data_IF_684859574520
#
_entry.id   IF_684859574520
#
_cell.length_a   1.000
_cell.length_b   1.000
_cell.length_c   1.000
_cell.angle_alpha   90.00
_cell.angle_beta   90.00
_cell.angle_gamma   90.00
#
_symmetry.space_group_name_H-M   'P 1'
#
loop_
_entity.id
_entity.type
_entity.pdbx_description
1 polymer ?
#
# COMPACT_ATOMS: atom_id res chain seq x y z
N UNK A 1 -2.12 -1.66 -15.67
CA UNK A 1 -2.87 -1.70 -14.01
C UNK A 1 -3.88 -0.37 -13.91
N UNK A 2 -4.79 0.00 -13.12
CA UNK A 2 -5.94 0.61 -12.69
C UNK A 2 -5.57 1.54 -11.58
N UNK A 3 -4.44 1.97 -11.20
CA UNK A 3 -3.48 2.81 -10.71
C UNK A 3 -4.31 2.56 -9.16
N UNK A 4 -4.75 1.72 -8.69
CA UNK A 4 -4.69 1.64 -7.20
C UNK A 4 -3.86 1.68 -6.27
N UNK A 5 -2.56 0.93 -6.27
CA UNK A 5 -1.56 1.06 -5.85
C UNK A 5 -0.64 2.08 -5.59
N UNK A 6 -0.30 2.94 -6.63
CA UNK A 6 0.17 4.42 -6.93
C UNK A 6 -0.84 5.22 -6.13
N UNK A 7 -2.28 5.19 -6.24
CA UNK A 7 -2.87 6.29 -5.23
C UNK A 7 -3.19 5.94 -4.12
N UNK A 8 -2.46 4.72 -3.04
CA UNK A 8 -2.73 4.22 -1.75
C UNK A 8 -0.94 4.69 -1.48
N UNK A 9 -0.50 4.50 -2.43
CA UNK A 9 1.35 4.75 -1.75
C UNK A 9 1.19 6.25 -1.66
N UNK A 10 0.44 6.95 -2.51
CA UNK A 10 0.57 8.74 -2.01
C UNK A 10 -0.09 8.57 -1.20
N UNK A 11 -0.99 8.48 -0.11
CA UNK A 11 -1.74 8.65 1.22
C UNK A 11 -0.49 8.67 2.33
N UNK A 12 0.43 7.43 2.38
CA UNK A 12 1.58 7.30 3.37
C UNK A 12 2.32 8.55 3.50
N UNK A 13 2.58 9.83 2.10
CA UNK A 13 3.21 10.75 2.17
C UNK A 13 2.54 11.95 2.34
N UNK A 14 1.24 11.97 3.09
CA UNK A 14 0.38 12.65 3.79
C UNK A 14 0.57 12.48 5.32
N UNK A 15 1.25 11.57 5.80
CA UNK A 15 1.50 11.41 6.94
C UNK A 15 2.79 11.44 7.85
N UNK A 16 2.50 12.15 8.92
CA UNK A 16 3.61 12.50 9.65
C UNK A 16 5.20 11.47 10.01
N UNK A 17 6.59 11.80 9.72
CA UNK A 17 7.57 10.61 10.26
C UNK A 17 7.19 10.25 11.61
N UNK A 18 7.54 9.61 11.88
CA UNK A 18 7.95 8.70 13.21
C UNK A 18 9.44 8.41 13.84
N UNK A 19 9.52 8.47 14.72
CA UNK A 19 10.42 7.48 15.50
C UNK A 19 10.14 6.00 16.29
N UNK A 20 11.04 4.99 15.65
CA UNK A 20 11.05 3.38 16.12
C UNK A 20 12.42 3.32 16.60
N UNK A 21 12.38 1.94 16.99
CA UNK A 21 13.23 1.33 17.50
C UNK A 21 14.10 0.57 16.41
N UNK A 22 15.33 0.83 16.08
CA UNK A 22 15.58 -0.33 15.15
C UNK A 22 15.40 -1.76 15.63
N UNK A 23 15.55 -2.20 16.42
CA UNK A 23 15.44 -3.28 16.93
C UNK A 23 14.82 -3.62 18.67
N UNK A 24 14.31 -4.64 19.18
CA UNK A 24 13.78 -4.65 20.41
C UNK A 24 14.18 -5.50 21.26
N UNK A 25 14.46 -5.99 22.16
CA UNK A 25 14.99 -7.42 22.62
C UNK A 25 13.46 -8.13 23.71
N UNK A 26 13.67 -9.35 23.74
CA UNK A 26 12.46 -9.95 24.46
C UNK A 26 13.63 -11.24 24.64
N UNK A 27 13.29 -11.75 25.96
CA UNK A 27 13.97 -12.84 26.57
C UNK A 27 14.90 -13.19 25.82
N UNK A 28 16.06 -12.67 25.31
CA UNK A 28 18.05 -13.14 24.98
C UNK A 28 17.01 -12.93 23.64
N UNK A 29 16.28 -12.75 22.99
CA UNK A 29 15.99 -12.77 21.32
C UNK A 29 15.54 -10.83 21.19
N UNK A 30 16.39 -11.02 19.92
CA UNK A 30 15.75 -9.94 18.67
C UNK A 30 15.16 -9.66 17.85
N UNK A 31 14.29 -9.01 18.03
CA UNK A 31 13.14 -8.40 17.14
C UNK A 31 13.64 -7.18 16.37
N UNK A 32 13.67 -7.19 14.82
CA UNK A 32 13.98 -6.22 13.98
C UNK A 32 12.69 -5.94 14.03
N UNK A 33 12.33 -4.24 14.02
CA UNK A 33 11.54 -3.53 14.07
C UNK A 33 11.58 -2.71 12.51
N UNK A 34 12.57 -1.56 12.79
CA UNK A 34 13.17 -1.59 11.57
C UNK A 34 13.49 -2.01 10.52
N UNK A 35 12.98 -1.91 9.15
CA UNK A 35 13.38 -2.67 7.83
C UNK A 35 13.57 -1.68 7.17
N UNK A 36 15.01 -2.32 6.33
CA UNK A 36 15.19 -1.14 5.54
C UNK A 36 14.43 -1.28 3.57
N UNK A 37 13.70 -2.44 3.92
CA UNK A 37 12.94 -3.17 2.77
C UNK A 37 12.02 -2.50 2.59
N UNK A 38 11.36 -2.01 3.96
CA UNK A 38 9.86 -1.29 3.88
C UNK A 38 9.72 0.09 4.50
N UNK A 39 11.13 0.27 5.28
CA UNK A 39 11.55 1.93 5.99
C UNK A 39 12.16 2.67 5.22
N UNK A 40 11.80 3.85 5.12
CA UNK A 40 12.75 4.81 4.54
C UNK A 40 12.89 6.08 5.53
N UNK A 41 14.28 6.06 5.88
CA UNK A 41 14.72 7.28 6.97
C UNK A 41 14.71 8.23 6.62
N UNK A 42 14.70 9.38 7.59
CA UNK A 42 14.64 10.78 7.12
C UNK A 42 15.78 11.74 7.42
N UNK A 43 16.21 12.13 7.17
CA UNK A 43 17.38 13.49 7.33
C UNK A 43 18.22 13.38 8.64
N UNK A 44 16.48 13.60 9.34
CA UNK A 44 17.28 14.23 11.01
C UNK A 44 17.14 12.59 11.62
N UNK A 45 18.55 12.30 11.84
CA UNK A 45 18.13 11.11 13.03
C UNK A 45 18.24 11.48 14.58
N UNK A 46 17.48 10.55 15.17
CA UNK A 46 17.98 10.91 16.84
C UNK A 46 19.15 10.79 17.12
N UNK A 47 19.53 11.42 18.36
CA UNK A 47 20.33 11.17 19.26
C UNK A 47 21.20 9.98 19.69
N UNK A 48 20.22 8.75 20.15
CA UNK A 48 20.08 7.41 20.20
C UNK A 48 19.88 6.84 19.28
N UNK A 49 21.33 6.10 18.51
CA UNK A 49 21.10 5.23 17.62
C UNK A 49 20.43 4.03 17.78
N UNK A 50 20.23 4.11 18.72
CA UNK A 50 18.78 2.67 18.93
C UNK A 50 17.80 3.30 18.31
N UNK A 51 17.43 4.15 18.07
CA UNK A 51 16.24 4.72 17.36
C UNK A 51 16.48 5.15 15.76
N UNK A 52 15.55 5.07 15.27
CA UNK A 52 15.48 5.97 13.71
C UNK A 52 14.14 6.70 13.17
N UNK A 53 14.42 7.92 13.09
CA UNK A 53 13.04 8.11 12.26
C UNK A 53 13.15 8.30 11.03
N UNK A 54 11.70 7.66 10.76
CA UNK A 54 11.53 6.74 9.16
C UNK A 54 9.82 7.84 8.60
N UNK A 55 10.22 7.92 7.56
CA UNK A 55 8.63 8.62 7.03
C UNK A 55 7.86 7.63 7.48
N UNK A 56 6.50 8.13 7.13
CA UNK A 56 5.44 7.17 7.05
C UNK A 56 5.53 5.67 6.11
N UNK A 57 5.79 4.64 6.79
CA UNK A 57 5.86 3.22 6.47
C UNK A 57 4.36 2.91 5.36
N UNK A 58 5.07 2.85 4.01
CA UNK A 58 3.84 2.09 3.08
C UNK A 58 4.38 0.39 2.65
N UNK A 59 3.52 -0.06 3.55
CA UNK A 59 3.96 -1.56 3.44
C UNK A 59 2.64 -2.05 2.39
N UNK A 60 3.78 -3.25 1.20
CA UNK A 60 2.65 -3.50 0.08
C UNK A 60 2.82 -4.99 0.48
N UNK A 61 1.77 -5.50 0.39
CA UNK A 61 1.90 -7.26 0.23
C UNK A 61 0.45 -7.31 -1.01
N UNK A 62 1.21 -8.10 -2.26
CA UNK A 62 0.54 -8.63 -3.60
C UNK A 62 -0.35 -10.09 -3.50
N UNK A 63 -0.47 -10.24 -4.59
CA UNK A 63 -1.33 -12.06 -5.15
C UNK A 63 -0.49 -13.15 -3.95
N UNK A 64 0.81 -13.09 -3.80
CA UNK A 64 2.13 -14.24 -3.27
C UNK A 64 1.43 -13.65 -1.96
N UNK A 65 1.62 -12.97 -1.36
CA UNK A 65 0.77 -12.96 0.07
C UNK A 65 0.43 -14.26 0.59
N UNK A 66 0.65 -14.90 1.37
CA UNK A 66 -0.04 -16.14 1.84
C UNK A 66 -0.06 -15.70 3.64
N UNK A 67 -1.17 -16.59 4.64
CA UNK A 67 -1.11 -15.92 5.71
C UNK A 67 -0.09 -16.04 6.51
N UNK A 68 1.24 -17.11 6.30
CA UNK A 68 2.20 -16.97 6.96
C UNK A 68 3.34 -15.85 7.05
N UNK A 69 3.12 -15.08 5.72
CA UNK A 69 3.67 -13.89 5.67
C UNK A 69 3.49 -12.65 6.46
N UNK A 70 1.82 -13.13 6.75
CA UNK A 70 1.07 -12.21 8.13
C UNK A 70 1.84 -12.36 9.54
N UNK A 71 2.44 -13.27 9.46
CA UNK A 71 3.48 -13.76 11.24
C UNK A 71 4.78 -12.86 10.85
N UNK A 72 5.40 -12.99 12.66
CA UNK A 72 6.66 -12.43 12.92
C UNK A 72 7.54 -14.05 12.66
N UNK A 73 8.24 -14.05 12.07
CA UNK A 73 9.12 -15.48 11.99
C UNK A 73 10.85 -15.21 12.03
N UNK A 74 11.42 -15.93 12.74
CA UNK A 74 12.51 -16.09 12.75
C UNK A 74 13.74 -16.26 11.39
N UNK A 75 14.35 -15.00 11.41
CA UNK A 75 15.26 -15.34 10.03
C UNK A 75 16.73 -15.95 10.61
N UNK A 76 16.81 -17.17 10.40
CA UNK A 76 18.44 -17.81 10.79
C UNK A 76 19.34 -17.23 9.94
N UNK A 77 19.61 -16.62 9.04
CA UNK A 77 20.53 -15.75 8.55
C UNK A 77 21.00 -14.57 8.98
N UNK A 78 19.40 -13.61 9.75
CA UNK A 78 20.20 -12.78 10.53
C UNK A 78 20.06 -12.81 11.84
N UNK A 79 19.86 -13.94 12.60
CA UNK A 79 19.74 -14.02 13.62
C UNK A 79 18.89 -13.38 14.69
N UNK A 80 18.03 -12.40 14.29
CA UNK A 80 16.58 -12.56 14.32
C UNK A 80 14.89 -12.41 14.17
N UNK A 81 14.09 -12.16 15.02
CA UNK A 81 12.63 -12.34 14.23
C UNK A 81 12.24 -11.09 13.31
N UNK A 82 12.25 -11.24 12.07
CA UNK A 82 11.44 -10.24 11.36
C UNK A 82 9.89 -10.28 11.44
N UNK A 83 9.82 -8.78 11.82
CA UNK A 83 8.06 -8.67 12.50
C UNK A 83 7.55 -8.96 10.47
N UNK A 84 6.18 -9.31 11.28
CA UNK A 84 5.09 -8.93 10.46
C UNK A 84 4.89 -7.78 9.32
N UNK A 85 4.74 -7.61 8.38
CA UNK A 85 3.47 -6.16 7.38
C UNK A 85 2.97 -5.43 8.34
N UNK A 86 1.96 -5.77 9.08
CA UNK A 86 0.92 -5.41 10.05
C UNK A 86 1.81 -4.72 11.25
N UNK A 87 3.14 -5.11 11.83
CA UNK A 87 3.86 -4.27 12.55
C UNK A 87 5.06 -3.42 11.62
N UNK A 88 5.51 -3.66 10.56
CA UNK A 88 6.18 -2.84 9.87
C UNK A 88 5.30 -1.86 9.26
N UNK A 89 4.10 -1.85 8.91
CA UNK A 89 3.37 -1.01 8.77
C UNK A 89 3.05 0.20 10.18
N UNK A 90 2.88 -0.02 10.88
CA UNK A 90 2.64 0.78 12.00
C UNK A 90 3.24 2.18 12.37
N UNK A 91 2.21 3.14 12.22
CA UNK A 91 2.77 4.64 11.70
C UNK A 91 2.17 4.91 10.71
N UNK A 92 1.97 3.98 9.48
CA UNK A 92 1.40 4.38 8.18
C UNK A 92 0.07 3.30 7.72
N UNK A 93 0.78 3.09 6.43
CA UNK A 93 -0.55 1.87 5.37
C UNK A 93 -0.11 0.50 5.08
N UNK A 94 -0.77 -0.60 5.36
CA UNK A 94 -0.92 -1.90 4.83
C UNK A 94 -1.83 -1.90 4.06
N UNK A 95 -0.89 -1.95 2.69
CA UNK A 95 -1.88 -2.27 1.24
C UNK A 95 -1.80 -3.86 1.02
N UNK A 96 -2.73 -4.21 0.93
CA UNK A 96 -3.10 -5.68 0.86
C UNK A 96 -3.97 -5.78 -0.50
N UNK A 97 -3.20 -5.84 -1.71
CA UNK A 97 -3.65 -5.71 -3.27
C UNK A 97 -4.08 -6.86 -3.87
N UNK A 98 -4.85 -7.16 -5.03
CA UNK A 98 -5.52 -7.96 -5.26
C UNK A 98 -6.13 -9.35 -4.77
N UNK A 99 -7.17 -8.98 -3.87
CA UNK A 99 -7.71 -9.48 -2.45
C UNK A 99 -8.41 -10.60 -3.37
N UNK A 100 -8.42 -11.62 -2.77
CA UNK A 100 -9.42 -12.50 -3.24
C UNK A 100 -8.59 -13.54 -4.66
N UNK A 101 -7.21 -13.17 -4.80
CA UNK A 101 -6.22 -13.76 -5.85
C UNK A 101 -5.33 -14.36 -5.36
N UNK A 102 -5.12 -14.39 -3.72
CA UNK A 102 -4.20 -15.37 -3.24
C UNK A 102 -4.01 -16.65 -3.23
N UNK A 103 -3.26 -17.16 -2.46
CA UNK A 103 -3.68 -19.40 -2.79
C UNK A 103 -4.27 -19.47 -1.36
N UNK A 104 -4.13 -18.62 -0.48
CA UNK A 104 -5.05 -18.81 0.92
C UNK A 104 -6.31 -17.72 0.48
N UNK A 105 -7.40 -18.62 1.44
CA UNK A 105 -8.37 -17.92 1.46
C UNK A 105 -8.72 -16.27 2.07
N UNK A 106 -8.90 -15.47 1.21
CA UNK A 106 -8.82 -14.13 1.41
C UNK A 106 -9.94 -13.44 2.97
N UNK A 107 -10.87 -15.03 3.22
CA UNK A 107 -11.59 -14.86 4.73
C UNK A 107 -10.65 -15.04 5.60
N UNK A 108 -9.72 -15.26 5.68
CA UNK A 108 -8.54 -15.92 6.53
C UNK A 108 -8.20 -15.09 6.83
N UNK A 109 -7.29 -14.41 5.81
CA UNK A 109 -5.97 -13.01 5.87
C UNK A 109 -7.10 -11.94 6.31
N UNK A 110 -8.52 -11.46 6.02
CA UNK A 110 -9.27 -10.34 6.95
C UNK A 110 -9.57 -10.69 8.25
N UNK A 111 -9.51 -12.03 8.37
CA UNK A 111 -9.71 -12.63 9.48
C UNK A 111 -8.62 -12.22 10.87
N UNK A 112 -7.25 -12.53 10.21
CA UNK A 112 -6.60 -12.43 10.77
C UNK A 112 -5.88 -10.95 11.46
N UNK A 113 -6.62 -9.80 10.26
CA UNK A 113 -6.38 -8.66 10.56
C UNK A 113 -7.48 -7.89 11.81
N UNK A 114 -8.60 -8.76 11.94
CA UNK A 114 -9.70 -7.91 12.57
C UNK A 114 -8.79 -7.52 14.27
N UNK A 115 -8.16 -8.33 14.97
CA UNK A 115 -7.95 -8.07 16.30
C UNK A 115 -6.75 -7.20 16.20
N UNK A 116 -5.59 -6.37 15.26
CA UNK A 116 -4.96 -5.74 15.37
C UNK A 116 -5.61 -4.42 14.89
N UNK A 117 -6.61 -4.43 13.68
CA UNK A 117 -7.55 -3.39 13.72
C UNK A 117 -8.83 -3.24 15.22
N UNK A 118 -9.05 -3.64 16.01
CA UNK A 118 -10.19 -3.82 16.47
C UNK A 118 -9.72 -3.41 17.86
N UNK A 119 -8.65 -3.94 18.20
CA UNK A 119 -7.32 -3.74 19.75
C UNK A 119 -6.70 -3.17 19.54
N UNK A 120 -6.16 -2.44 18.67
CA UNK A 120 -5.14 -2.11 18.13
C UNK A 120 -3.60 -2.42 18.74
N UNK A 121 -3.36 -4.03 19.14
CA UNK A 121 -2.92 -5.17 19.34
C UNK A 121 -2.49 -6.14 18.30
N UNK A 122 -1.21 -6.98 18.29
CA UNK A 122 -1.09 -7.78 17.89
C UNK A 122 -0.18 -8.59 18.43
N UNK A 123 -0.42 -9.87 18.45
CA UNK A 123 0.05 -10.76 19.40
C UNK A 123 0.90 -11.85 18.53
N UNK A 124 2.25 -11.73 18.21
CA UNK A 124 2.99 -12.50 18.03
C UNK A 124 3.84 -13.59 19.16
N UNK A 125 4.47 -14.55 18.32
CA UNK A 125 5.12 -15.48 19.06
C UNK A 125 6.75 -15.30 19.10
N UNK A 126 7.28 -15.53 20.36
CA UNK A 126 8.66 -15.29 20.17
C UNK A 126 9.07 -16.66 20.88
N UNK A 127 9.50 -17.45 20.43
CA UNK A 127 10.00 -19.38 20.80
C UNK A 127 8.57 -19.85 21.23
N UNK A 128 7.39 -19.44 20.76
CA UNK A 128 5.97 -20.05 21.43
C UNK A 128 5.92 -19.33 22.89
N UNK A 129 6.62 -18.04 22.99
CA UNK A 129 5.85 -17.18 24.05
C UNK A 129 5.13 -15.78 23.54
N UNK A 130 4.11 -15.36 23.88
CA UNK A 130 3.57 -14.61 23.28
C UNK A 130 3.85 -13.52 23.72
N UNK A 131 3.95 -12.73 22.89
CA UNK A 131 4.53 -10.96 22.79
C UNK A 131 2.85 -9.79 22.90
N UNK A 132 2.92 -8.95 23.42
CA UNK A 132 1.71 -7.90 22.41
C UNK A 132 2.51 -6.83 22.14
N UNK A 133 2.33 -6.85 20.51
CA UNK A 133 2.75 -5.60 20.23
C UNK A 133 2.04 -4.58 19.64
N UNK A 134 1.54 -2.87 19.73
CA UNK A 134 0.56 -2.00 19.74
C UNK A 134 0.76 -2.08 18.41
N UNK A 135 -0.50 -1.96 17.62
CA UNK A 135 -0.50 -1.89 16.11
C UNK A 135 -1.70 -0.50 16.33
N UNK A 136 -0.74 0.41 15.35
CA UNK A 136 -1.15 1.66 14.70
C UNK A 136 -1.46 1.67 13.35
N UNK A 137 -2.25 1.29 12.14
CA UNK A 137 -2.06 1.64 10.87
C UNK A 137 -3.03 1.80 10.33
N UNK A 138 -2.87 2.32 8.73
CA UNK A 138 -4.71 2.67 7.88
C UNK A 138 -4.34 0.98 7.43
N UNK A 139 -5.45 0.19 7.07
CA UNK A 139 -5.48 -0.98 6.01
C UNK A 139 -5.84 -0.42 5.23
N UNK A 140 -5.44 -0.71 3.88
CA UNK A 140 -6.17 -0.41 2.65
C UNK A 140 -6.14 -1.89 2.07
N UNK A 141 -7.32 -2.15 1.02
CA UNK A 141 -7.49 -3.34 0.32
C UNK A 141 -7.78 -3.19 -1.28
N UNK A 142 -7.43 -3.41 -2.22
CA UNK A 142 -7.73 -3.65 -3.31
C UNK A 142 -7.90 -4.96 -3.79
N UNK A 143 -8.87 -4.89 -4.72
CA UNK A 143 -9.54 -6.18 -5.12
C UNK A 143 -10.06 -6.01 -6.99
N UNK A 144 -9.91 -6.44 -7.84
CA UNK A 144 -10.65 -6.37 -9.04
C UNK A 144 -12.06 -7.33 -8.83
N UNK A 145 -12.45 -8.31 -7.73
CA UNK A 145 -13.61 -9.08 -7.79
C UNK A 145 -14.47 -8.03 -7.12
N UNK A 146 -15.46 -8.72 -7.02
CA UNK A 146 -16.83 -7.74 -6.81
C UNK A 146 -16.51 -7.85 -4.95
N UNK A 147 -17.28 -6.64 -4.18
CA UNK A 147 -17.33 -6.55 -3.33
C UNK A 147 -17.92 -7.37 -2.38
N UNK A 148 -18.61 -8.28 -2.96
CA UNK A 148 -19.29 -9.40 -2.05
C UNK A 148 -17.84 -10.14 -1.76
N UNK A 149 -17.05 -9.93 -2.18
CA UNK A 149 -15.72 -11.32 -1.16
C UNK A 149 -15.70 -10.69 0.33
N UNK A 150 -15.80 -9.04 1.03
CA UNK A 150 -16.18 -8.83 1.70
C UNK A 150 -17.96 -8.94 2.57
N UNK A 151 -17.54 -9.77 3.65
CA UNK A 151 -18.86 -9.98 4.25
C UNK A 151 -19.33 -8.45 5.29
N UNK A 152 -19.95 -8.24 5.60
CA UNK A 152 -20.80 -7.51 6.36
C UNK A 152 -19.91 -7.27 7.94
N UNK A 153 -19.09 -8.05 8.20
CA UNK A 153 -18.35 -7.87 9.54
C UNK A 153 -17.06 -7.16 9.03
N UNK A 154 -16.31 -7.46 8.02
CA UNK A 154 -15.18 -7.06 7.25
C UNK A 154 -15.58 -5.14 6.50
N UNK A 155 -16.80 -5.66 5.64
CA UNK A 155 -16.96 -4.33 5.73
C UNK A 155 -17.27 -3.18 6.25
N UNK A 156 -17.60 -3.61 8.03
CA UNK A 156 -17.84 -2.45 9.05
C UNK A 156 -16.51 -1.98 9.18
N UNK A 157 -15.60 -2.64 9.05
CA UNK A 157 -13.84 -2.34 9.31
C UNK A 157 -13.39 -1.50 8.07
N UNK A 158 -14.00 -1.60 7.18
CA UNK A 158 -13.32 -0.61 6.11
C UNK A 158 -14.08 0.19 5.32
N UNK A 159 -14.56 0.87 6.08
CA UNK A 159 -16.29 2.09 5.84
C UNK A 159 -15.71 2.81 4.93
N UNK A 160 -14.81 3.22 4.11
CA UNK A 160 -14.50 3.59 2.71
C UNK A 160 -14.14 2.71 1.53
N UNK A 161 -15.03 3.00 0.32
CA UNK A 161 -14.86 2.35 -0.92
C UNK A 161 -14.98 2.90 -1.81
N UNK A 162 -13.56 2.85 -2.33
CA UNK A 162 -13.50 3.71 -3.60
C UNK A 162 -13.23 2.83 -5.24
N UNK A 163 -14.52 3.02 -5.66
CA UNK A 163 -14.48 2.98 -7.07
C UNK A 163 -14.19 3.43 -7.95
N UNK A 164 -12.83 2.66 -8.23
CA UNK A 164 -11.84 3.68 -10.09
C UNK A 164 -12.53 3.48 -11.09
N UNK A 165 -12.94 3.66 -11.58
CA UNK A 165 -13.69 3.46 -13.16
C UNK A 165 -12.45 4.54 -14.06
N UNK A 166 -12.83 3.88 -15.21
CA UNK A 166 -11.57 4.55 -16.33
C UNK A 166 -11.76 5.68 -16.31
N UNK A 167 -10.91 6.22 -16.15
CA UNK A 167 -10.62 8.24 -16.50
C UNK A 167 -11.42 8.88 -17.53
N UNK A 168 -12.44 9.81 -17.47
CA UNK A 168 -12.84 10.66 -19.03
C UNK A 168 -11.79 10.84 -19.60
N UNK A 169 -11.58 10.45 -20.89
CA UNK A 169 -10.54 11.01 -21.83
C UNK A 169 -10.78 12.62 -21.72
N UNK A 170 -11.45 13.17 -21.37
CA UNK A 170 -11.08 14.54 -20.90
C UNK A 170 -10.10 14.65 -19.92
N UNK A 171 -10.47 14.15 -18.74
CA UNK A 171 -9.16 14.02 -17.72
C UNK A 171 -7.62 13.74 -18.01
N UNK A 172 -7.85 12.59 -18.77
CA UNK A 172 -6.67 12.13 -20.07
C UNK A 172 -5.82 13.58 -20.34
N UNK A 173 -6.89 14.18 -21.46
CA UNK A 173 -6.02 15.15 -22.07
C UNK A 173 -5.59 16.52 -20.69
N UNK A 174 -6.64 16.85 -20.18
CA UNK A 174 -6.19 17.93 -19.23
C UNK A 174 -4.64 17.38 -18.42
N UNK A 175 -4.59 16.21 -18.03
CA UNK A 175 -3.00 15.74 -17.72
C UNK A 175 -2.08 15.75 -18.61
N UNK A 176 -2.52 15.71 -19.82
CA UNK A 176 -1.26 15.41 -21.17
C UNK A 176 -0.98 16.81 -21.23
N UNK A 177 -1.98 18.03 -20.82
CA UNK A 177 -1.79 19.31 -20.71
C UNK A 177 -0.88 19.57 -19.95
N UNK A 178 -0.77 19.34 -18.69
CA UNK A 178 -0.08 19.49 -17.34
C UNK A 178 1.47 18.91 -17.68
N UNK A 179 1.54 18.00 -18.30
CA UNK A 179 2.77 17.03 -18.10
C UNK A 179 3.36 18.27 -19.46
N UNK A 180 3.10 18.52 -20.72
CA UNK A 180 3.22 19.33 -21.25
C UNK A 180 4.11 20.56 -21.10
N UNK A 181 3.34 21.42 -20.00
CA UNK A 181 3.32 22.37 -19.17
C UNK A 181 4.58 22.33 -18.40
N UNK A 182 4.57 21.23 -17.60
CA UNK A 182 5.65 21.09 -16.93
C UNK A 182 7.35 20.60 -17.08
N UNK A 183 7.57 20.19 -18.70
CA UNK A 183 8.42 20.03 -19.42
C UNK A 183 8.56 21.48 -20.37
N UNK A 184 7.67 22.30 -20.09
CA UNK A 184 7.90 23.70 -20.82
C UNK A 184 8.01 23.25 -22.64
N UNK A 185 7.35 22.24 -22.76
CA UNK A 185 6.66 22.24 -24.85
C UNK A 185 5.82 23.03 -25.10
N UNK A 186 6.26 23.25 -25.80
CA UNK A 186 4.65 24.38 -26.89
C UNK A 186 3.94 23.19 -27.80
N UNK A 187 2.52 23.48 -27.43
CA UNK A 187 1.84 22.77 -28.35
C UNK A 187 0.28 23.17 -28.61
N UNK A 188 0.15 23.06 -29.76
CA UNK A 188 -1.06 22.87 -30.59
C UNK A 188 -2.42 22.19 -29.74
N UNK A 189 -3.65 23.24 -30.19
CA UNK A 189 -4.81 22.13 -29.51
C UNK A 189 -4.97 21.22 -30.56
N UNK A 190 -4.45 20.77 -31.49
CA UNK A 190 -4.65 19.29 -32.57
C UNK A 190 -3.48 18.51 -31.65
N UNK A 191 -2.92 18.72 -31.33
CA UNK A 191 -2.27 17.71 -30.31
C UNK A 191 -2.98 17.08 -29.48
N UNK A 192 -3.14 17.75 -28.94
CA UNK A 192 -4.47 17.37 -27.46
C UNK A 192 -5.50 16.52 -28.01
N UNK A 193 -5.97 17.11 -29.56
CA UNK A 193 -7.58 16.17 -30.02
C UNK A 193 -6.89 15.20 -30.14
N UNK A 194 -5.80 15.30 -30.93
CA UNK A 194 -5.17 13.70 -31.23
C UNK A 194 -4.95 13.08 -30.29
N UNK A 195 -4.59 13.20 -28.92
CA UNK A 195 -4.42 12.58 -27.67
C UNK A 195 -5.78 12.22 -27.63
N UNK A 196 -7.07 12.38 -27.83
CA UNK A 196 -8.28 12.14 -27.27
C UNK A 196 -8.73 11.32 -28.50
N UNK A 197 -8.42 11.15 -29.43
CA UNK A 197 -8.78 10.25 -30.52
C UNK A 197 -8.57 9.42 -30.37
N UNK A 198 -7.35 8.86 -29.22
CA UNK A 198 -6.84 7.57 -29.08
C UNK A 198 -7.47 6.78 -28.32
N UNK A 199 -7.65 7.60 -27.16
CA UNK A 199 -8.68 7.12 -26.44
C UNK A 199 -10.55 7.14 -26.29
N UNK A 200 -10.57 7.31 -27.26
CA UNK A 200 -11.97 7.64 -28.06
C UNK A 200 -12.39 6.54 -28.58
N UNK A 201 -13.70 5.70 -27.93
CA UNK A 201 -14.41 4.41 -28.45
C UNK A 201 -13.83 4.20 -30.19
N UNK A 202 -13.78 3.22 -30.88
CA UNK A 202 -13.83 2.70 -31.97
C UNK A 202 -15.24 2.97 -32.85
N UNK A 203 -16.24 3.18 -32.30
CA UNK A 203 -17.67 2.94 -32.40
C UNK A 203 -17.42 4.52 -32.39
N UNK A 204 -17.17 5.73 -31.93
CA UNK A 204 -17.13 6.97 -31.95
C UNK A 204 -15.97 7.53 -33.17
N UNK A 205 -15.91 6.86 -34.20
CA UNK A 205 -14.62 7.21 -34.50
C UNK A 205 -12.71 7.22 -33.67
N UNK A 206 -12.97 6.71 -33.20
CA UNK A 206 -11.65 7.20 -32.58
C UNK A 206 -10.98 5.54 -32.27
N UNK A 207 -9.93 5.41 -31.56
CA UNK A 207 -8.62 4.14 -32.11
C UNK A 207 -9.19 3.13 -30.49
N UNK A 208 -9.75 3.37 -29.49
CA UNK A 208 -10.96 2.53 -28.27
C UNK A 208 -9.69 2.26 -27.36
N UNK A 209 -8.53 2.60 -27.30
CA UNK A 209 -7.74 2.19 -26.20
C UNK A 209 -8.59 2.84 -24.41
N UNK A 210 -8.44 1.67 -24.02
CA UNK A 210 -9.14 1.92 -22.21
C UNK A 210 -7.99 2.99 -21.74
N UNK A 211 -7.97 3.93 -21.51
CA UNK A 211 -7.75 4.99 -20.51
C UNK A 211 -7.59 4.17 -19.04
N UNK A 212 -5.93 4.17 -18.37
CA UNK A 212 -6.15 3.80 -17.08
C UNK A 212 -5.14 4.39 -16.08
N UNK A 213 -5.48 4.61 -14.85
CA UNK A 213 -4.67 5.44 -13.71
C UNK A 213 -3.46 4.80 -14.16
N UNK A 214 -2.95 4.05 -14.28
CA UNK A 214 -1.34 3.04 -14.55
C UNK A 214 -0.25 3.69 -15.39
N UNK A 215 -0.43 4.42 -16.24
CA UNK A 215 -0.02 4.89 -17.39
C UNK A 215 0.32 6.41 -16.32
N UNK A 216 1.38 6.54 -15.76
CA UNK A 216 1.54 7.34 -14.87
C UNK A 216 2.44 8.68 -15.50
N UNK A 217 2.90 8.24 -17.05
CA UNK A 217 3.26 9.60 -17.67
C UNK A 217 2.58 9.76 -17.86
N UNK A 218 1.24 9.82 -17.96
CA UNK A 218 -0.06 10.39 -18.29
C UNK A 218 -1.10 11.27 -16.98
N UNK A 219 -0.34 10.93 -16.12
CA UNK A 219 -0.84 11.20 -14.88
C UNK A 219 0.38 12.10 -14.03
N UNK A 220 1.40 12.58 -14.20
CA UNK A 220 2.33 13.15 -13.34
C UNK A 220 3.19 13.50 -14.25
#
# INVERSE_FOLDING_TARGET
GTGKTFIISKASDLLPPLVIPRFIEFSGRVIQIYDPDFHRPCPEEPEDPRWIKIHAPFVFTGSELSLNELETTYNMNKGVYETSPIIKANGGVLLIDDLGRQRDDHEVILNRLIVPLENSKDVIYIRGVPVIFHTHFIPAFSTNLDVSIMDEAHLRRAPLHIFLRNPPVENVAEVFRRNLDEIGEEYDDEVVERIKMVYTPVADGGEGLQPSYAHARDLA
#
